data_IF_619845298195
#
_entry.id   IF_619845298195
#
_cell.length_a   1.000
_cell.length_b   1.000
_cell.length_c   1.000
_cell.angle_alpha   90.00
_cell.angle_beta   90.00
_cell.angle_gamma   90.00
#
_symmetry.space_group_name_H-M   'P 1'
#
loop_
_entity.id
_entity.type
_entity.pdbx_description
1 polymer ?
#
# COMPACT_ATOMS: atom_id res chain seq x y z
N UNK A 1 7.24 34.76 -28.46
CA UNK A 1 6.14 33.91 -27.55
C UNK A 1 6.69 32.98 -27.07
N UNK A 2 6.35 33.56 -25.21
CA UNK A 2 6.74 33.12 -24.32
C UNK A 2 6.07 31.44 -23.92
N UNK A 3 6.54 30.04 -23.56
CA UNK A 3 5.84 28.83 -23.35
C UNK A 3 5.33 29.33 -22.17
N UNK A 4 3.90 29.44 -21.62
CA UNK A 4 3.28 29.40 -20.29
C UNK A 4 3.94 27.90 -19.78
N UNK A 5 5.25 27.64 -19.00
CA UNK A 5 5.00 26.60 -18.32
C UNK A 5 4.24 26.12 -17.11
N UNK A 6 2.77 25.07 -17.51
CA UNK A 6 2.19 24.98 -16.86
C UNK A 6 2.65 24.31 -15.51
N UNK A 7 3.02 24.78 -14.52
CA UNK A 7 3.43 24.05 -13.34
C UNK A 7 2.48 23.76 -12.63
N UNK A 8 2.06 22.36 -12.68
CA UNK A 8 1.30 21.38 -12.25
C UNK A 8 2.14 21.04 -11.36
N UNK A 9 1.58 21.66 -9.91
CA UNK A 9 1.87 20.57 -8.73
C UNK A 9 1.85 19.28 -8.70
N UNK A 10 2.98 18.47 -8.76
CA UNK A 10 3.07 16.99 -8.46
C UNK A 10 2.32 17.06 -7.20
N UNK A 11 1.21 16.68 -7.57
CA UNK A 11 0.44 16.37 -6.08
C UNK A 11 1.09 15.03 -5.50
N UNK A 12 1.37 15.27 -4.31
CA UNK A 12 2.77 14.61 -3.51
C UNK A 12 1.61 13.52 -3.29
N UNK A 13 1.36 12.59 -3.63
CA UNK A 13 0.77 11.53 -3.14
C UNK A 13 1.74 10.71 -2.22
N UNK A 14 0.85 10.82 -0.45
CA UNK A 14 1.69 10.39 0.28
C UNK A 14 1.09 9.02 0.96
N UNK A 15 1.99 8.90 2.31
CA UNK A 15 1.55 7.35 2.54
C UNK A 15 0.30 7.41 3.43
N UNK A 16 0.02 8.50 3.94
CA UNK A 16 -1.08 9.18 4.80
C UNK A 16 -2.44 9.14 3.83
N UNK A 17 -2.07 9.71 2.99
CA UNK A 17 -3.90 9.62 1.70
C UNK A 17 -3.94 7.82 1.05
N UNK A 18 -2.88 7.19 1.09
CA UNK A 18 -2.99 5.69 0.92
C UNK A 18 -3.73 5.27 2.52
N UNK A 19 -3.23 5.48 3.71
CA UNK A 19 -4.18 4.96 4.56
C UNK A 19 -6.01 5.48 4.55
N UNK A 20 -5.85 6.70 4.25
CA UNK A 20 -7.03 7.40 4.35
C UNK A 20 -8.37 6.68 3.30
N UNK A 21 -7.82 6.36 1.72
CA UNK A 21 -8.09 5.26 0.65
C UNK A 21 -7.68 4.06 1.39
N UNK A 22 -7.44 3.70 1.94
CA UNK A 22 -7.98 2.50 2.42
C UNK A 22 -9.21 2.01 3.71
N UNK A 23 -9.11 3.14 4.30
CA UNK A 23 -10.48 3.51 5.11
C UNK A 23 -11.32 3.76 4.74
N UNK A 24 -11.57 4.68 4.15
CA UNK A 24 -12.75 5.02 2.96
C UNK A 24 -13.37 4.33 1.95
N UNK A 25 -12.31 3.78 1.14
CA UNK A 25 -12.54 2.65 0.17
C UNK A 25 -12.84 1.44 0.83
N UNK A 26 -13.15 1.37 2.44
CA UNK A 26 -13.38 -0.27 2.86
C UNK A 26 -12.65 -0.98 2.57
N UNK A 27 -11.59 -0.91 2.18
CA UNK A 27 -10.43 -2.45 1.80
C UNK A 27 -10.55 -2.87 3.41
N UNK A 28 -10.35 -1.71 4.16
CA UNK A 28 -9.70 -2.34 5.87
C UNK A 28 -11.44 -3.41 6.09
N UNK A 29 -11.94 -2.63 5.58
CA UNK A 29 -13.95 -2.93 6.20
C UNK A 29 -14.19 -4.92 5.39
N UNK A 30 -13.46 -5.00 4.31
CA UNK A 30 -13.01 -6.47 4.13
C UNK A 30 -12.36 -7.30 4.24
N UNK A 31 -10.75 -6.69 4.42
CA UNK A 31 -9.76 -7.36 5.16
C UNK A 31 -10.96 -7.74 6.43
N UNK A 32 -10.94 -7.00 7.30
CA UNK A 32 -11.53 -7.06 9.02
C UNK A 32 -13.00 -8.41 8.37
N UNK A 33 -13.84 -8.37 7.81
CA UNK A 33 -14.97 -9.47 7.40
C UNK A 33 -13.91 -11.04 6.96
N UNK A 34 -12.91 -11.13 6.16
CA UNK A 34 -12.21 -12.34 6.03
C UNK A 34 -11.40 -12.57 7.48
N UNK A 35 -10.37 -12.20 8.19
CA UNK A 35 -10.72 -12.56 9.68
C UNK A 35 -11.72 -13.02 10.29
N UNK A 36 -12.77 -11.90 10.47
CA UNK A 36 -14.11 -12.53 11.30
C UNK A 36 -14.26 -13.95 10.46
N UNK A 37 -14.34 -14.37 8.98
CA UNK A 37 -14.71 -15.70 8.49
C UNK A 37 -13.33 -17.13 9.15
N UNK A 38 -12.36 -16.54 9.04
CA UNK A 38 -11.10 -17.75 9.49
C UNK A 38 -11.23 -17.50 10.92
N UNK A 39 -11.63 -16.91 11.67
CA UNK A 39 -11.41 -16.89 13.53
C UNK A 39 -12.60 -18.18 13.77
N UNK A 40 -13.94 -18.26 12.87
CA UNK A 40 -14.98 -18.57 13.30
C UNK A 40 -15.03 -20.19 11.88
N UNK A 41 -13.95 -20.51 11.27
CA UNK A 41 -14.06 -21.62 10.50
C UNK A 41 -15.20 -21.55 9.49
N UNK A 42 -15.34 -20.25 8.85
CA UNK A 42 -16.50 -19.79 8.00
C UNK A 42 -16.08 -19.43 6.91
N UNK A 43 -14.53 -19.60 6.15
CA UNK A 43 -14.24 -19.77 4.77
C UNK A 43 -14.62 -20.43 3.86
N UNK A 44 -15.19 -21.74 4.71
CA UNK A 44 -15.28 -22.40 3.16
C UNK A 44 -14.37 -22.83 2.46
N UNK A 45 -14.09 -22.49 1.39
CA UNK A 45 -13.47 -22.97 0.04
C UNK A 45 -12.54 -21.27 -0.26
N UNK A 46 -12.57 -20.37 0.62
CA UNK A 46 -11.96 -18.78 0.35
C UNK A 46 -10.81 -19.26 1.11
N UNK A 47 -9.58 -18.67 0.41
CA UNK A 47 -8.39 -18.01 0.74
C UNK A 47 -8.36 -17.10 2.19
N UNK A 48 -6.99 -17.97 3.08
CA UNK A 48 -6.72 -16.80 4.34
C UNK A 48 -6.35 -15.62 3.88
N UNK A 49 -6.29 -14.70 4.31
CA UNK A 49 -5.84 -13.18 4.29
C UNK A 49 -4.21 -13.32 4.97
N UNK A 50 -3.43 -14.34 5.74
CA UNK A 50 -2.32 -14.78 5.59
C UNK A 50 -1.70 -15.49 4.04
N UNK A 51 -2.20 -16.35 3.65
CA UNK A 51 -2.08 -16.69 2.03
C UNK A 51 -2.22 -15.89 0.96
N UNK A 52 -3.30 -15.09 1.68
CA UNK A 52 -3.17 -13.67 0.16
C UNK A 52 -1.79 -12.79 0.50
N UNK A 53 -1.72 -12.66 1.74
CA UNK A 53 -0.72 -11.55 2.05
C UNK A 53 0.70 -11.82 1.72
N UNK A 54 0.97 -13.27 1.68
CA UNK A 54 2.30 -13.84 1.34
C UNK A 54 2.79 -13.75 -0.23
N UNK A 55 1.89 -13.54 -0.86
CA UNK A 55 2.01 -13.38 -2.22
C UNK A 55 1.79 -11.94 -2.55
N UNK A 56 1.07 -11.19 -2.31
CA UNK A 56 0.90 -9.74 -2.58
C UNK A 56 2.60 -9.22 -2.30
N UNK A 57 2.89 -8.29 -3.52
CA UNK A 57 3.79 -7.61 -3.69
C UNK A 57 3.49 -6.34 -4.01
N UNK A 58 4.39 -4.68 -3.33
CA UNK A 58 3.78 -3.54 -3.61
C UNK A 58 4.36 -3.34 -4.73
N UNK A 59 3.21 -2.41 -5.62
CA UNK A 59 3.66 -1.74 -6.68
C UNK A 59 4.32 -0.49 -6.62
N UNK A 60 5.18 -0.48 -7.55
CA UNK A 60 6.49 0.73 -7.62
C UNK A 60 5.68 2.01 -7.47
N UNK A 61 4.16 2.36 -7.16
CA UNK A 61 4.08 3.77 -6.29
C UNK A 61 3.80 3.60 -5.23
N UNK A 62 3.44 2.10 -4.70
CA UNK A 62 3.25 1.99 -2.79
C UNK A 62 4.86 2.02 -2.61
N UNK A 63 5.47 1.43 -2.99
CA UNK A 63 6.72 1.04 -2.54
C UNK A 63 7.52 2.49 -2.67
N UNK A 64 7.66 3.29 -3.48
CA UNK A 64 7.54 5.17 -3.25
C UNK A 64 7.23 5.41 -2.72
N UNK A 65 6.26 5.72 -2.21
CA UNK A 65 5.62 6.00 -1.03
C UNK A 65 5.72 5.48 0.40
N UNK A 66 6.19 4.49 0.48
CA UNK A 66 6.41 3.78 1.64
C UNK A 66 7.96 4.40 1.92
N UNK A 67 9.10 3.86 0.73
CA UNK A 67 10.18 4.42 1.29
C UNK A 67 10.25 6.39 1.39
N UNK A 68 9.41 7.16 0.96
CA UNK A 68 9.21 8.29 1.18
C UNK A 68 9.14 8.84 2.70
N UNK A 69 8.03 7.72 3.21
CA UNK A 69 7.27 7.80 4.45
C UNK A 69 8.84 7.35 5.55
N UNK A 70 9.30 6.41 5.06
CA UNK A 70 10.47 5.73 6.22
C UNK A 70 11.49 6.63 6.21
N UNK A 71 11.94 7.55 5.11
CA UNK A 71 12.53 8.39 5.02
C UNK A 71 12.17 9.82 5.90
N UNK A 72 11.42 9.81 6.01
CA UNK A 72 11.13 11.43 6.85
C UNK A 72 10.84 11.09 8.20
N UNK A 73 10.64 9.54 8.93
CA UNK A 73 10.69 9.25 9.95
C UNK A 73 12.51 8.62 10.01
N UNK A 74 12.89 9.20 9.55
CA UNK A 74 14.78 8.09 9.94
C UNK A 74 14.59 6.41 10.32
N UNK A 75 13.61 6.51 9.51
CA UNK A 75 14.23 4.52 9.15
C UNK A 75 14.44 3.61 8.23
N UNK A 76 15.48 4.47 7.82
CA UNK A 76 16.02 4.16 6.41
C UNK A 76 16.63 2.72 6.04
N UNK A 77 16.72 2.28 6.97
CA UNK A 77 17.33 0.66 7.21
C UNK A 77 16.39 -0.32 6.96
N UNK A 78 15.03 0.34 6.78
CA UNK A 78 13.88 -0.67 6.32
C UNK A 78 13.77 -0.63 4.82
N UNK A 79 14.45 0.51 3.69
CA UNK A 79 14.17 0.49 2.73
C UNK A 79 14.41 -0.46 1.68
N UNK A 80 15.23 -1.42 1.89
CA UNK A 80 15.86 -2.20 1.38
C UNK A 80 14.98 -3.46 0.77
N UNK A 81 14.14 -3.94 2.33
CA UNK A 81 13.10 -4.57 2.70
C UNK A 81 12.02 -4.27 1.27
N UNK A 82 11.44 -2.86 1.60
CA UNK A 82 10.57 -2.83 0.69
C UNK A 82 10.58 -2.61 -0.62
N UNK A 83 12.00 -2.75 -1.55
CA UNK A 83 12.48 -2.87 -2.70
C UNK A 83 12.42 -4.38 -2.70
N UNK A 84 12.97 -5.42 -2.06
CA UNK A 84 12.55 -6.49 -2.46
C UNK A 84 11.46 -7.16 -2.77
N UNK A 85 10.27 -6.42 -1.75
CA UNK A 85 9.07 -6.78 -1.97
C UNK A 85 8.25 -6.31 -3.05
N UNK A 86 8.86 -5.25 -3.77
CA UNK A 86 8.39 -4.43 -4.87
C UNK A 86 8.37 -5.91 -6.10
N UNK A 87 6.80 -5.43 -6.85
CA UNK A 87 6.90 -5.84 -8.16
C UNK A 87 8.07 -5.60 -8.94
N UNK A 88 8.75 -6.02 -9.63
CA UNK A 88 9.30 -6.38 -10.88
C UNK A 88 8.91 -6.21 -11.74
N UNK A 89 9.24 -4.91 -12.74
CA UNK A 89 8.36 -4.49 -13.76
C UNK A 89 8.65 -5.18 -15.07
#
# INVERSE_FOLDING_TARGET
MELLKLHTPKQQNTFEETQQWLTEGSVISAVKSFYFLEEHDALGGLERVGAMLERARYSTSLSSKLTAHLQRIDRTELIPYVQYDTKNR
#
